data_IF_725792023119
#
_entry.id   IF_725792023119
#
_cell.length_a   1.000
_cell.length_b   1.000
_cell.length_c   1.000
_cell.angle_alpha   90.00
_cell.angle_beta   90.00
_cell.angle_gamma   90.00
#
_symmetry.space_group_name_H-M   'P 1'
#
loop_
_entity.id
_entity.type
_entity.pdbx_description
1 polymer ?
#
# COMPACT_ATOMS: atom_id res chain seq x y z
N UNK A 1 -13.42 -16.39 -7.57
CA UNK A 1 -13.82 -15.00 -7.83
C UNK A 1 -13.29 -13.89 -7.47
N UNK A 2 -13.07 -12.92 -8.41
CA UNK A 2 -11.86 -11.53 -7.41
C UNK A 2 -12.70 -10.95 -7.10
N UNK A 3 -12.03 -10.29 -5.36
CA UNK A 3 -12.72 -9.15 -4.84
C UNK A 3 -13.45 -8.02 -5.65
N UNK A 4 -13.01 -7.97 -6.47
CA UNK A 4 -13.92 -7.01 -6.99
C UNK A 4 -15.48 -6.45 -7.76
N UNK A 5 -15.59 -8.39 -7.97
CA UNK A 5 -16.59 -9.24 -8.39
C UNK A 5 -17.41 -9.24 -7.24
N UNK A 6 -16.96 -9.51 -5.50
CA UNK A 6 -17.65 -9.81 -4.07
C UNK A 6 -18.06 -8.15 -3.90
N UNK A 7 -17.42 -7.33 -4.53
CA UNK A 7 -17.39 -5.43 -4.05
C UNK A 7 -19.06 -5.03 -4.73
N UNK A 8 -19.04 -6.13 -6.09
CA UNK A 8 -20.33 -5.80 -7.23
C UNK A 8 -21.55 -6.16 -6.42
N UNK A 9 -21.14 -7.55 -5.75
CA UNK A 9 -22.32 -8.16 -5.12
C UNK A 9 -23.13 -7.28 -4.35
N UNK A 10 -24.48 -7.00 -4.24
CA UNK A 10 -25.41 -6.67 -4.12
C UNK A 10 -25.69 -7.34 -2.43
N UNK A 11 -25.44 -8.86 -2.12
CA UNK A 11 -25.40 -9.47 -0.65
C UNK A 11 -24.27 -9.23 -0.01
N UNK A 12 -23.00 -9.30 -0.68
CA UNK A 12 -21.98 -8.99 0.33
C UNK A 12 -22.23 -7.47 0.68
N UNK A 13 -22.49 -6.96 -0.19
CA UNK A 13 -22.90 -4.84 0.11
C UNK A 13 -23.29 -4.87 1.13
N UNK A 14 -24.64 -5.82 1.23
CA UNK A 14 -25.42 -5.70 2.25
C UNK A 14 -24.89 -6.41 3.72
N UNK A 15 -24.55 -7.61 3.88
CA UNK A 15 -23.38 -7.47 4.68
C UNK A 15 -22.80 -6.89 5.42
N UNK A 16 -21.56 -6.22 4.45
CA UNK A 16 -20.46 -5.28 4.88
C UNK A 16 -21.31 -4.28 5.39
N UNK A 17 -22.75 -3.94 4.87
CA UNK A 17 -23.26 -2.70 5.82
C UNK A 17 -23.88 -2.76 6.69
N UNK A 18 -24.55 -4.08 7.32
CA UNK A 18 -25.13 -4.70 8.46
C UNK A 18 -24.44 -4.71 9.43
N UNK A 19 -22.75 -5.40 8.92
CA UNK A 19 -21.91 -5.69 9.71
C UNK A 19 -21.41 -4.35 10.52
N UNK A 20 -21.01 -3.20 9.46
CA UNK A 20 -20.67 -1.66 10.04
C UNK A 20 -21.67 -0.71 10.59
N UNK A 21 -22.75 -1.46 10.54
CA UNK A 21 -23.57 -0.63 11.70
C UNK A 21 -23.61 -1.35 12.94
N UNK A 22 -23.49 -2.83 12.92
CA UNK A 22 -23.10 -2.95 14.20
C UNK A 22 -21.76 -2.76 15.26
N UNK A 23 -21.08 -2.94 14.52
CA UNK A 23 -19.72 -2.15 14.92
C UNK A 23 -19.84 -0.73 14.90
N UNK A 24 -20.30 0.30 14.58
CA UNK A 24 -20.09 1.33 14.68
C UNK A 24 -21.24 1.90 15.68
N UNK A 25 -22.17 0.88 15.99
CA UNK A 25 -23.12 0.75 17.08
C UNK A 25 -22.60 0.81 18.52
N UNK A 26 -21.89 -0.28 18.35
CA UNK A 26 -20.79 -0.81 19.68
C UNK A 26 -19.66 0.05 19.70
N UNK A 27 -19.03 0.72 18.75
CA UNK A 27 -18.06 1.84 19.16
C UNK A 27 -18.81 2.96 19.65
N UNK A 28 -20.15 3.63 18.87
CA UNK A 28 -20.44 4.78 19.67
C UNK A 28 -21.18 5.13 20.68
N UNK A 29 -22.06 3.74 21.01
CA UNK A 29 -22.79 3.79 22.30
C UNK A 29 -22.26 3.20 23.41
N UNK A 30 -21.09 2.78 23.65
CA UNK A 30 -20.63 1.65 24.87
C UNK A 30 -19.32 2.77 25.62
N UNK A 31 -18.73 3.70 24.67
CA UNK A 31 -17.86 4.97 26.00
C UNK A 31 -18.77 5.92 26.40
N UNK A 32 -18.65 5.27 27.79
CA UNK A 32 -18.70 5.69 28.94
C UNK A 32 -17.50 6.24 29.44
N UNK A 33 -17.25 7.30 29.80
CA UNK A 33 -16.05 7.80 30.06
C UNK A 33 -15.22 8.12 29.05
N UNK A 34 -14.61 9.77 29.67
CA UNK A 34 -13.39 10.58 29.48
C UNK A 34 -12.29 10.66 28.29
N UNK A 35 -12.87 12.15 27.98
CA UNK A 35 -11.21 12.81 27.15
C UNK A 35 -10.63 11.51 25.76
N UNK A 36 -11.14 11.05 25.42
CA UNK A 36 -10.56 10.65 24.10
C UNK A 36 -10.30 11.01 23.47
N UNK A 37 -8.28 10.92 23.13
CA UNK A 37 -8.13 12.10 21.88
C UNK A 37 -8.67 11.96 20.74
N UNK A 38 -9.23 12.49 20.05
CA UNK A 38 -9.56 12.58 18.67
C UNK A 38 -9.31 11.46 18.05
N UNK A 39 -7.84 11.03 17.50
CA UNK A 39 -7.21 10.23 17.23
C UNK A 39 -7.43 8.75 17.55
N UNK A 40 -8.01 8.50 18.47
CA UNK A 40 -8.32 7.04 19.06
C UNK A 40 -9.35 6.72 18.12
N UNK A 41 -10.65 7.49 18.95
CA UNK A 41 -11.83 7.86 18.06
C UNK A 41 -11.81 7.41 16.44
N UNK A 42 -10.49 8.26 15.69
CA UNK A 42 -10.67 7.96 14.37
C UNK A 42 -9.97 6.27 14.04
N UNK A 43 -8.78 6.16 15.43
CA UNK A 43 -8.42 4.64 14.59
C UNK A 43 -9.86 3.46 15.46
N UNK A 44 -10.57 3.76 16.10
CA UNK A 44 -11.87 2.99 16.43
C UNK A 44 -12.68 3.20 15.05
N UNK A 45 -13.03 4.36 14.63
CA UNK A 45 -13.59 4.02 13.35
C UNK A 45 -13.22 3.82 12.23
N UNK A 46 -11.84 3.70 11.70
CA UNK A 46 -11.12 3.03 11.02
C UNK A 46 -10.86 1.45 11.13
N UNK A 47 -10.97 0.98 11.71
CA UNK A 47 -10.73 -0.50 12.51
C UNK A 47 -11.77 -0.92 12.47
N UNK A 48 -13.31 -0.41 12.55
CA UNK A 48 -13.98 -1.00 12.25
C UNK A 48 -14.48 -1.03 11.49
N UNK A 49 -14.07 -0.11 10.12
CA UNK A 49 -14.29 -0.46 8.68
C UNK A 49 -13.92 -0.93 8.05
N UNK A 50 -12.03 -1.60 8.24
CA UNK A 50 -11.03 -2.51 7.86
C UNK A 50 -11.75 -3.65 8.07
N UNK A 51 -12.17 -4.22 9.13
CA UNK A 51 -12.50 -5.09 9.65
C UNK A 51 -14.18 -5.39 9.28
N UNK A 52 -15.24 -4.93 8.87
CA UNK A 52 -16.02 -5.23 7.93
C UNK A 52 -15.66 -5.33 6.73
N UNK A 53 -15.00 -4.85 6.53
CA UNK A 53 -14.45 -4.80 4.55
C UNK A 53 -13.53 -6.32 4.60
N UNK A 54 -12.92 -6.31 5.87
CA UNK A 54 -12.20 -7.77 5.71
C UNK A 54 -12.87 -9.01 5.69
N UNK A 55 -13.61 -8.97 6.49
CA UNK A 55 -14.65 -10.26 6.92
C UNK A 55 -15.56 -10.83 5.68
N UNK A 56 -16.36 -9.83 5.57
CA UNK A 56 -17.06 -9.87 3.72
C UNK A 56 -16.68 -9.51 2.69
N UNK A 57 -15.38 -8.65 2.33
CA UNK A 57 -15.28 -8.50 1.33
C UNK A 57 -13.87 -9.78 0.91
N UNK A 58 -13.10 -9.61 1.82
CA UNK A 58 -11.66 -10.12 1.92
C UNK A 58 -10.03 -9.10 1.61
N UNK A 59 -9.07 -9.26 1.82
CA UNK A 59 -8.31 -8.57 1.60
C UNK A 59 -7.52 -9.35 0.25
N UNK A 60 -7.44 -8.06 -0.71
CA UNK A 60 -6.33 -8.64 -2.13
C UNK A 60 -5.13 -8.38 -1.48
N UNK A 61 -4.22 -9.61 -1.47
CA UNK A 61 -2.55 -9.17 -1.53
C UNK A 61 -1.85 -8.39 -2.88
N UNK A 62 -2.14 -7.07 -2.47
CA UNK A 62 -0.95 -6.99 -3.66
C UNK A 62 -0.30 -7.53 -3.65
N UNK A 63 0.11 -8.42 -4.82
CA UNK A 63 1.54 -8.91 -5.14
C UNK A 63 2.58 -7.75 -5.45
N UNK A 64 3.21 -7.20 -4.73
CA UNK A 64 4.66 -6.41 -5.06
C UNK A 64 4.94 -7.94 -6.31
N UNK A 65 4.39 -7.50 -7.37
CA UNK A 65 5.04 -7.83 -8.98
C UNK A 65 5.84 -7.63 -9.19
N UNK A 66 6.80 -7.58 -8.27
CA UNK A 66 8.48 -7.27 -8.99
C UNK A 66 9.61 -8.40 -8.72
N UNK A 67 9.48 -9.14 -8.41
CA UNK A 67 11.14 -10.24 -8.34
C UNK A 67 12.11 -9.12 -8.54
N UNK A 68 12.24 -8.32 -9.31
CA UNK A 68 13.23 -7.44 -9.30
C UNK A 68 13.35 -5.47 -8.23
N UNK A 69 12.22 -5.65 -7.90
CA UNK A 69 12.07 -4.54 -6.56
C UNK A 69 12.07 -5.63 -5.32
N UNK A 70 13.79 -5.76 -4.83
CA UNK A 70 14.38 -6.18 -4.11
C UNK A 70 14.28 -4.96 -2.63
N UNK A 71 14.96 -5.11 -1.69
CA UNK A 71 15.91 -4.45 -0.14
C UNK A 71 16.15 -3.18 -0.89
N UNK A 72 16.82 -2.99 -2.06
CA UNK A 72 17.92 -2.39 -2.28
C UNK A 72 16.69 -1.26 -2.59
N UNK A 73 16.01 -1.68 -3.75
CA UNK A 73 15.28 -0.27 -4.12
C UNK A 73 14.09 0.16 -3.22
N UNK A 74 13.62 -0.77 -2.13
CA UNK A 74 13.05 -0.27 -1.06
C UNK A 74 13.51 0.88 -0.62
N UNK A 75 14.75 0.94 0.17
CA UNK A 75 15.20 1.73 0.54
C UNK A 75 15.27 2.95 0.33
N UNK A 76 15.67 2.85 -1.41
CA UNK A 76 15.84 4.26 -2.00
C UNK A 76 14.16 4.52 -2.31
N UNK A 77 13.16 4.10 -2.05
CA UNK A 77 12.04 4.48 -2.16
C UNK A 77 11.62 5.53 -0.35
N UNK A 78 12.48 4.73 0.60
CA UNK A 78 12.35 5.00 1.92
C UNK A 78 12.50 6.49 1.91
N UNK A 79 14.27 6.93 1.62
CA UNK A 79 14.83 7.84 1.68
C UNK A 79 13.85 8.65 0.54
N UNK A 80 13.34 8.67 -0.54
CA UNK A 80 12.54 9.43 -1.06
C UNK A 80 11.36 10.07 -0.29
N UNK A 81 10.48 9.46 0.46
CA UNK A 81 9.72 9.42 0.95
C UNK A 81 9.78 10.30 2.24
N UNK A 82 10.53 10.29 2.82
CA UNK A 82 11.34 10.69 3.78
C UNK A 82 11.69 12.19 3.80
N UNK A 83 12.65 12.84 2.57
CA UNK A 83 12.73 13.64 1.84
C UNK A 83 11.63 14.77 1.38
N UNK A 84 10.50 13.42 0.63
CA UNK A 84 8.75 14.09 0.63
C UNK A 84 7.98 14.81 1.89
N UNK A 85 8.15 14.06 2.75
CA UNK A 85 7.48 14.09 3.74
C UNK A 85 8.23 15.31 4.61
N UNK A 86 9.40 15.74 4.40
CA UNK A 86 10.29 16.79 5.22
C UNK A 86 9.65 17.99 3.63
N UNK A 87 10.07 17.80 2.64
CA UNK A 87 9.44 18.79 1.85
C UNK A 87 7.92 19.50 2.06
N UNK A 88 6.87 18.49 2.08
CA UNK A 88 5.70 19.04 2.69
C UNK A 88 5.55 19.75 3.48
N UNK A 89 5.94 19.63 4.58
CA UNK A 89 5.83 20.27 5.95
C UNK A 89 6.47 21.53 5.55
N UNK A 90 7.56 21.36 5.33
CA UNK A 90 8.15 22.78 4.73
C UNK A 90 9.27 22.51 3.41
N UNK A 91 8.43 23.78 2.44
CA UNK A 91 8.98 23.99 1.07
C UNK A 91 10.10 24.72 1.02
N UNK A 92 11.21 24.63 1.09
CA UNK A 92 12.48 25.15 0.88
C UNK A 92 13.18 24.66 -0.36
N UNK A 93 13.82 26.16 -1.11
CA UNK A 93 14.72 25.69 -1.98
C UNK A 93 15.80 24.25 -1.73
N UNK A 94 16.26 24.03 -0.79
CA UNK A 94 17.50 23.14 -0.18
C UNK A 94 16.48 21.37 -0.36
N UNK A 95 15.34 21.73 0.76
CA UNK A 95 14.23 20.34 0.53
C UNK A 95 14.26 20.15 -0.56
N UNK A 96 13.32 21.38 -1.54
CA UNK A 96 12.96 20.76 -2.63
C UNK A 96 14.37 20.19 -3.94
N UNK A 97 15.40 20.53 -3.64
CA UNK A 97 16.51 20.11 -4.45
C UNK A 97 16.65 18.48 -3.94
N UNK A 98 16.91 18.64 -2.84
CA UNK A 98 16.88 17.01 -1.79
C UNK A 98 16.44 15.94 -2.22
N UNK A 99 14.49 16.25 -2.63
CA UNK A 99 13.94 15.67 -2.55
C UNK A 99 13.71 14.86 -4.48
N UNK A 100 14.65 15.94 -4.97
CA UNK A 100 14.97 15.88 -6.25
C UNK A 100 15.98 15.01 -6.76
N UNK A 101 16.46 15.35 -5.83
CA UNK A 101 17.93 14.30 -6.30
C UNK A 101 17.59 12.81 -5.56
N UNK A 102 16.78 12.43 -4.46
CA UNK A 102 16.55 11.08 -4.61
C UNK A 102 15.34 10.68 -5.44
N UNK A 103 14.47 11.04 -5.98
CA UNK A 103 13.54 11.05 -7.10
C UNK A 103 14.21 10.71 -8.18
N UNK A 104 15.14 11.38 -8.73
CA UNK A 104 16.25 10.67 -9.85
C UNK A 104 17.19 9.43 -9.62
N UNK A 105 17.71 9.05 -7.99
CA UNK A 105 17.95 8.61 -7.74
C UNK A 105 17.56 7.40 -7.39
N UNK A 106 16.37 7.35 -7.23
CA UNK A 106 14.97 6.07 -7.02
C UNK A 106 15.27 5.82 -8.31
N UNK A 107 14.35 6.44 -9.29
CA UNK A 107 14.07 6.26 -10.97
C UNK A 107 15.13 5.79 -11.76
N UNK A 108 16.81 6.00 -11.45
CA UNK A 108 17.86 5.48 -12.10
C UNK A 108 18.16 4.11 -11.70
N UNK A 109 18.16 3.98 -10.62
CA UNK A 109 18.43 2.44 -9.19
C UNK A 109 17.42 1.47 -9.74
N UNK A 110 15.82 1.88 -9.61
CA UNK A 110 14.95 0.84 -9.98
C UNK A 110 15.04 0.57 -11.89
N UNK A 111 15.07 1.28 -12.30
CA UNK A 111 15.42 1.31 -13.66
C UNK A 111 16.11 0.24 -14.42
N UNK A 112 17.65 0.68 -14.03
CA UNK A 112 18.72 -0.04 -13.87
C UNK A 112 18.30 -1.66 -13.34
N UNK A 113 18.06 -1.69 -12.32
CA UNK A 113 17.49 -3.33 -11.57
C UNK A 113 16.73 -4.51 -12.26
N UNK A 114 15.64 -2.91 -12.67
CA UNK A 114 14.20 -3.94 -13.55
C UNK A 114 14.99 -4.43 -15.19
N UNK A 115 16.02 -3.74 -15.51
CA UNK A 115 16.35 -4.46 -16.88
C UNK A 115 17.38 -5.28 -16.87
N UNK A 116 17.70 -4.93 -16.02
CA UNK A 116 19.26 -6.31 -15.28
C UNK A 116 18.49 -7.54 -15.38
N UNK A 117 17.26 -7.65 -14.51
CA UNK A 117 16.54 -9.20 -14.15
C UNK A 117 15.60 -9.15 -15.38
N UNK A 118 15.27 -8.53 -16.10
CA UNK A 118 15.04 -9.02 -17.68
C UNK A 118 15.84 -9.24 -18.13
N UNK A 119 17.17 -8.90 -18.50
CA UNK A 119 18.46 -9.61 -19.06
C UNK A 119 18.38 -11.08 -18.78
N UNK A 120 18.45 -11.06 -17.38
CA UNK A 120 18.62 -12.33 -16.91
C UNK A 120 17.49 -13.36 -17.56
N UNK A 121 16.56 -13.04 -17.36
CA UNK A 121 15.32 -13.81 -17.41
C UNK A 121 15.59 -13.83 -19.46
N UNK A 122 15.63 -13.42 -19.85
CA UNK A 122 15.74 -13.44 -21.60
C UNK A 122 17.12 -14.13 -22.17
N UNK A 123 18.00 -14.48 -21.54
CA UNK A 123 19.47 -15.17 -21.51
C UNK A 123 18.93 -16.67 -20.72
N UNK A 124 18.63 -16.63 -19.91
CA UNK A 124 18.16 -18.28 -19.26
C UNK A 124 17.14 -18.26 -20.11
N UNK A 125 16.33 -17.93 -20.98
CA UNK A 125 15.08 -18.12 -21.81
C UNK A 125 16.03 -18.79 -23.39
N UNK A 126 17.06 -17.81 -23.34
CA UNK A 126 17.49 -18.40 -24.72
C UNK A 126 18.82 -19.63 -24.64
N UNK A 127 19.15 -19.99 -23.60
CA UNK A 127 19.92 -21.39 -23.47
C UNK A 127 18.72 -22.36 -23.15
N UNK A 128 18.05 -22.09 -22.60
CA UNK A 128 17.09 -23.16 -22.56
C UNK A 128 16.53 -23.82 -24.24
N UNK A 129 16.09 -22.71 -25.13
CA UNK A 129 15.67 -22.78 -26.10
C UNK A 129 16.89 -22.87 -27.00
N UNK A 130 18.54 -22.95 -27.22
CA UNK A 130 19.22 -23.42 -27.73
C UNK A 130 19.85 -25.11 -27.44
N UNK A 131 19.57 -25.60 -26.20
CA UNK A 131 19.48 -26.90 -26.05
C UNK A 131 18.65 -28.00 -26.00
N UNK A 132 17.16 -27.55 -27.27
CA UNK A 132 16.45 -28.32 -27.20
C UNK A 132 16.40 -28.34 -29.22
#
# INVERSE_FOLDING_TARGET
MGLEKKLKDPNCMRQYRDSLKESQHFVLYNDNDEEESVGLEWNKIKQSITQSATDNIGIEKQGRNADWFGNDCLRFVEKKNEARKIKLQHETRSKCEIYNNYRREVNTKCRKKKREIINEQLQTIQEVNSQN
#
